data_IF_973064197624
#
_entry.id   IF_973064197624
#
_cell.length_a   1.000
_cell.length_b   1.000
_cell.length_c   1.000
_cell.angle_alpha   90.00
_cell.angle_beta   90.00
_cell.angle_gamma   90.00
#
_symmetry.space_group_name_H-M   'P 1'
#
loop_
_entity.id
_entity.type
_entity.pdbx_description
1 polymer ?
#
# COMPACT_ATOMS: atom_id res chain seq x y z
N UNK A 1 8.50 21.00 -4.75
CA UNK A 1 8.76 20.20 -3.79
C UNK A 1 7.68 20.54 -2.77
N UNK A 2 7.20 19.57 -2.55
CA UNK A 2 5.97 19.37 -1.95
C UNK A 2 6.07 19.88 -0.08
N UNK A 3 5.23 20.82 0.36
CA UNK A 3 5.55 21.30 2.00
C UNK A 3 4.76 20.29 2.33
N UNK A 4 3.87 19.25 2.03
CA UNK A 4 3.83 18.06 3.10
C UNK A 4 4.50 17.07 3.26
N UNK A 5 5.80 16.48 2.10
CA UNK A 5 7.12 15.63 1.98
C UNK A 5 7.89 16.56 3.65
N UNK A 6 7.91 17.70 3.22
CA UNK A 6 8.99 18.97 4.51
C UNK A 6 8.35 18.12 6.24
N UNK A 7 6.77 18.04 6.11
CA UNK A 7 6.27 17.72 7.08
C UNK A 7 6.49 16.53 7.26
N UNK A 8 6.38 15.78 6.63
CA UNK A 8 6.22 14.44 6.96
C UNK A 8 8.08 13.31 7.51
N UNK A 9 9.03 14.75 6.87
CA UNK A 9 10.42 14.20 7.01
C UNK A 9 11.01 14.63 8.92
N UNK A 10 10.49 15.67 9.24
CA UNK A 10 10.25 16.28 10.08
C UNK A 10 9.16 15.16 11.07
N UNK A 11 8.37 15.00 11.18
CA UNK A 11 7.79 13.88 11.85
C UNK A 11 8.77 12.35 12.20
N UNK A 12 9.03 11.90 10.91
CA UNK A 12 10.21 10.78 10.83
C UNK A 12 11.44 11.05 11.68
N UNK A 13 11.76 12.27 11.76
CA UNK A 13 13.54 12.88 12.23
C UNK A 13 13.07 13.15 14.03
N UNK A 14 12.09 13.56 14.17
CA UNK A 14 11.93 14.66 15.47
C UNK A 14 10.85 13.57 16.59
N UNK A 15 9.78 13.00 15.95
CA UNK A 15 9.81 12.09 16.39
C UNK A 15 7.98 13.17 16.94
N UNK A 16 8.26 14.25 16.40
CA UNK A 16 6.87 15.35 16.40
C UNK A 16 6.24 16.03 15.35
N UNK A 17 4.78 16.25 15.49
CA UNK A 17 4.29 16.71 15.19
C UNK A 17 3.25 17.97 15.17
N UNK A 18 3.03 19.19 14.42
CA UNK A 18 2.32 20.18 14.60
C UNK A 18 1.07 20.03 13.68
N UNK A 19 -0.27 20.47 14.64
CA UNK A 19 -1.38 20.82 13.52
C UNK A 19 -1.37 22.06 12.89
N UNK A 20 -1.94 21.83 11.68
CA UNK A 20 -2.39 23.06 11.10
C UNK A 20 -2.65 24.30 11.63
N UNK A 21 -2.33 25.33 11.40
CA UNK A 21 -2.38 26.84 12.19
C UNK A 21 -1.76 26.84 13.97
N UNK A 22 -1.27 25.83 14.41
CA UNK A 22 -0.52 25.67 15.63
C UNK A 22 1.34 25.29 15.38
N UNK A 23 1.24 25.98 16.30
CA UNK A 23 3.22 25.83 16.20
C UNK A 23 3.63 25.28 17.42
N UNK A 24 2.53 24.63 18.21
CA UNK A 24 3.05 23.66 19.08
C UNK A 24 3.52 22.49 18.72
N UNK A 25 4.74 21.90 19.21
CA UNK A 25 4.83 20.70 18.90
C UNK A 25 4.39 19.59 19.73
N UNK A 26 4.34 18.37 19.23
CA UNK A 26 3.66 17.42 20.07
C UNK A 26 4.10 15.96 19.67
N UNK A 27 5.07 15.26 20.80
CA UNK A 27 5.88 13.70 20.03
C UNK A 27 4.46 12.88 20.57
N UNK A 28 5.27 12.05 19.67
CA UNK A 28 4.41 10.65 18.97
C UNK A 28 5.36 9.95 18.78
N UNK A 29 5.41 8.61 19.35
CA UNK A 29 5.31 7.28 19.06
C UNK A 29 4.34 6.74 18.17
N UNK A 30 5.08 6.38 16.60
CA UNK A 30 4.22 6.16 15.67
C UNK A 30 5.14 4.67 15.09
N UNK A 31 4.38 4.10 14.08
CA UNK A 31 5.07 3.21 13.43
C UNK A 31 4.38 3.39 11.98
N UNK A 32 5.16 3.83 11.11
CA UNK A 32 4.98 4.39 10.06
C UNK A 32 4.97 3.10 8.44
N UNK A 33 4.02 3.28 7.97
CA UNK A 33 3.96 1.92 7.02
C UNK A 33 4.11 2.61 5.93
N UNK A 34 5.11 2.95 4.66
CA UNK A 34 4.41 3.34 3.16
C UNK A 34 3.84 2.74 2.06
N UNK A 35 3.05 2.77 0.94
CA UNK A 35 2.46 2.10 -0.05
C UNK A 35 2.63 3.16 -0.84
N UNK A 36 3.29 2.63 -2.30
CA UNK A 36 3.02 3.30 -3.34
C UNK A 36 3.24 2.24 -4.34
N UNK A 37 2.33 2.71 -5.99
CA UNK A 37 2.51 2.37 -7.17
C UNK A 37 3.14 2.87 -8.02
N UNK A 38 4.11 3.81 -7.46
CA UNK A 38 4.96 4.74 -8.38
C UNK A 38 6.41 4.27 -8.03
N UNK A 39 7.55 4.19 -8.77
CA UNK A 39 8.85 4.09 -8.97
C UNK A 39 9.41 5.73 -7.90
N UNK A 40 9.61 5.26 -6.90
CA UNK A 40 10.52 6.28 -6.53
C UNK A 40 11.63 7.04 -6.52
N UNK A 41 12.64 5.69 -7.06
CA UNK A 41 13.75 6.30 -7.23
C UNK A 41 13.64 6.98 -8.57
N UNK A 42 12.83 6.26 -9.61
CA UNK A 42 12.59 7.52 -10.56
C UNK A 42 12.17 8.67 -10.23
N UNK A 43 11.18 9.21 -9.38
CA UNK A 43 10.51 10.22 -8.89
C UNK A 43 11.83 11.16 -8.14
N UNK A 44 12.99 10.39 -7.35
CA UNK A 44 13.86 11.09 -7.00
C UNK A 44 14.91 11.52 -8.17
N UNK A 45 15.11 10.98 -9.28
CA UNK A 45 15.57 10.97 -9.93
C UNK A 45 15.22 12.41 -10.67
N UNK A 46 13.61 12.72 -11.28
CA UNK A 46 12.86 13.67 -11.54
C UNK A 46 12.35 14.41 -10.42
N UNK A 47 13.34 14.94 -9.43
CA UNK A 47 13.20 15.71 -8.75
C UNK A 47 12.19 16.22 -8.01
N UNK A 48 10.79 15.26 -8.60
CA UNK A 48 9.36 15.36 -8.11
C UNK A 48 9.37 14.70 -6.38
N UNK A 49 10.09 13.64 -6.09
CA UNK A 49 10.22 13.39 -5.01
C UNK A 49 11.61 13.69 -4.28
N UNK A 50 11.33 14.07 -2.52
CA UNK A 50 12.95 13.93 -2.26
C UNK A 50 13.73 13.00 -1.61
N UNK A 51 14.72 12.70 -2.04
CA UNK A 51 15.62 11.66 -1.58
C UNK A 51 16.04 11.29 -0.19
N UNK A 52 15.77 12.24 0.40
CA UNK A 52 15.80 12.23 2.33
C UNK A 52 14.50 11.65 3.00
N UNK A 53 13.66 11.76 2.24
CA UNK A 53 12.45 10.99 2.61
C UNK A 53 12.87 9.34 1.92
N UNK A 54 13.15 9.35 0.24
CA UNK A 54 12.93 8.18 -0.07
C UNK A 54 13.86 7.21 1.24
N UNK A 55 15.06 7.45 1.43
CA UNK A 55 15.78 6.59 2.49
C UNK A 55 15.29 6.26 3.43
N UNK A 56 14.67 7.45 4.21
CA UNK A 56 13.53 6.94 5.70
C UNK A 56 12.72 5.96 5.22
N UNK A 57 11.95 6.20 4.51
CA UNK A 57 10.94 5.27 4.24
C UNK A 57 11.25 3.81 3.85
N UNK A 58 12.19 3.65 2.98
CA UNK A 58 12.60 2.87 2.44
C UNK A 58 14.07 2.19 2.94
N UNK A 59 13.64 1.47 4.31
CA UNK A 59 14.74 0.76 5.13
C UNK A 59 14.07 -0.69 4.97
N UNK A 60 12.86 -1.17 5.02
CA UNK A 60 12.60 -2.63 4.52
C UNK A 60 11.44 -2.47 3.63
N UNK A 61 11.95 -2.43 2.43
CA UNK A 61 11.06 -2.93 1.06
C UNK A 61 10.13 -4.12 1.25
N UNK A 62 8.82 -4.15 0.73
CA UNK A 62 8.43 -5.45 0.73
C UNK A 62 7.72 -4.61 -0.60
N UNK A 63 8.34 -5.82 -1.59
CA UNK A 63 7.73 -5.58 -3.33
C UNK A 63 6.31 -7.10 -3.01
N UNK A 64 5.32 -6.11 -3.75
CA UNK A 64 4.17 -7.27 -3.63
C UNK A 64 4.09 -7.40 -5.31
N UNK A 65 4.12 -8.89 -5.59
CA UNK A 65 4.33 -9.14 -7.12
C UNK A 65 2.60 -8.81 -7.31
N UNK A 66 2.43 -8.52 -9.04
CA UNK A 66 0.87 -8.59 -9.24
C UNK A 66 0.48 -9.79 -9.29
N UNK A 67 -1.12 -9.90 -9.68
CA UNK A 67 -1.50 -11.08 -9.62
C UNK A 67 -1.06 -11.94 -10.81
N UNK A 68 -0.97 -11.30 -11.99
CA UNK A 68 -0.52 -12.23 -13.01
C UNK A 68 1.10 -13.02 -12.95
N UNK A 69 1.72 -12.42 -11.90
CA UNK A 69 2.60 -12.93 -11.92
C UNK A 69 2.79 -14.43 -10.40
N UNK A 70 1.47 -14.26 -9.71
CA UNK A 70 1.23 -15.26 -8.85
C UNK A 70 -0.33 -15.95 -9.00
N UNK A 71 -0.49 -16.40 -10.37
CA UNK A 71 -1.84 -16.73 -11.08
C UNK A 71 -2.39 -18.10 -9.51
N UNK A 72 -1.46 -18.83 -9.11
CA UNK A 72 -1.96 -19.86 -8.08
C UNK A 72 -2.64 -19.42 -6.76
N UNK A 73 -2.96 -17.84 -6.25
CA UNK A 73 -3.57 -17.33 -5.43
C UNK A 73 -4.76 -16.73 -6.17
N UNK A 74 -5.23 -16.63 -7.69
CA UNK A 74 -6.48 -16.49 -7.95
C UNK A 74 -7.65 -17.52 -7.41
N UNK A 75 -7.40 -18.76 -7.22
CA UNK A 75 -8.17 -19.53 -6.99
C UNK A 75 -8.98 -19.06 -5.43
N UNK A 76 -8.10 -19.35 -4.34
CA UNK A 76 -8.01 -18.95 -2.82
C UNK A 76 -8.62 -17.50 -2.90
N UNK A 77 -8.08 -16.57 -3.64
CA UNK A 77 -8.76 -15.15 -3.57
C UNK A 77 -10.48 -15.34 -4.05
N UNK A 78 -10.38 -16.02 -5.29
CA UNK A 78 -12.12 -15.95 -5.52
C UNK A 78 -12.52 -16.94 -4.94
N UNK A 79 -12.46 -18.17 -4.02
CA UNK A 79 -13.10 -18.53 -2.79
C UNK A 79 -13.53 -17.55 -2.08
N UNK A 80 -12.70 -16.43 -1.44
CA UNK A 80 -12.54 -16.05 -0.43
C UNK A 80 -13.43 -14.83 -0.82
N UNK A 81 -13.38 -14.02 -1.81
CA UNK A 81 -14.31 -12.82 -1.78
C UNK A 81 -15.92 -13.42 -2.24
N UNK A 82 -16.04 -14.48 -3.50
CA UNK A 82 -17.63 -15.30 -3.24
C UNK A 82 -17.82 -15.61 -1.80
N UNK A 83 -17.08 -16.24 -0.58
CA UNK A 83 -18.11 -16.33 0.27
C UNK A 83 -18.11 -15.08 0.84
N UNK A 84 -17.40 -13.76 0.97
CA UNK A 84 -17.27 -12.78 2.00
C UNK A 84 -18.57 -12.25 1.45
N UNK A 85 -18.71 -12.08 -0.19
CA UNK A 85 -19.91 -11.44 -0.58
C UNK A 85 -21.43 -12.29 -1.09
N UNK A 86 -20.89 -13.40 -1.12
CA UNK A 86 -22.35 -13.92 -0.68
C UNK A 86 -22.96 -14.34 0.72
N UNK A 87 -22.03 -13.84 1.73
CA UNK A 87 -22.84 -13.43 3.03
C UNK A 87 -23.50 -12.49 3.16
N UNK A 88 -22.98 -11.46 2.58
CA UNK A 88 -22.84 -10.02 2.67
C UNK A 88 -24.64 -10.01 2.03
N UNK A 89 -24.91 -10.72 1.00
CA UNK A 89 -25.94 -10.48 0.29
C UNK A 89 -26.95 -11.61 0.37
N UNK A 90 -26.62 -12.03 1.38
CA UNK A 90 -27.80 -13.37 2.49
C UNK A 90 -27.80 -15.07 0.55
N UNK A 91 -26.89 -14.82 0.19
CA UNK A 91 -27.33 -15.98 -0.88
C UNK A 91 -26.33 -17.33 -0.42
N UNK A 92 -27.01 -18.48 -0.51
CA UNK A 92 -26.51 -19.60 -0.11
C UNK A 92 -25.63 -20.39 -1.13
N UNK A 93 -24.91 -21.22 -1.44
CA UNK A 93 -24.92 -22.22 -2.31
C UNK A 93 -24.03 -21.83 -3.54
N UNK A 94 -23.75 -20.27 -3.60
CA UNK A 94 -22.83 -19.98 -4.80
C UNK A 94 -21.31 -20.82 -4.85
N UNK A 95 -21.37 -21.71 -5.82
CA UNK A 95 -19.74 -21.89 -6.06
C UNK A 95 -18.91 -21.78 -7.69
N UNK A 96 -17.78 -21.92 -7.31
CA UNK A 96 -17.03 -21.62 -8.67
C UNK A 96 -17.06 -22.62 -9.33
N UNK A 97 -17.45 -22.39 -10.66
CA UNK A 97 -17.35 -23.75 -11.68
C UNK A 97 -15.90 -23.32 -12.16
N UNK A 98 -15.29 -24.60 -12.23
CA UNK A 98 -13.71 -24.29 -13.07
C UNK A 98 -14.40 -24.12 -14.60
N UNK A 99 -14.46 -23.73 -15.57
CA UNK A 99 -14.21 -23.90 -17.05
C UNK A 99 -12.99 -25.12 -17.49
N UNK A 100 -13.99 -25.75 -17.87
CA UNK A 100 -12.92 -27.36 -18.58
C UNK A 100 -12.75 -26.84 -20.02
N UNK A 101 -11.46 -26.40 -20.26
CA UNK A 101 -10.83 -26.10 -21.25
C UNK A 101 -10.26 -28.06 -21.55
N UNK A 102 -11.39 -27.58 -22.55
CA UNK A 102 -10.97 -29.54 -23.62
C UNK A 102 -9.79 -28.97 -24.36
N UNK A 103 -8.72 -29.58 -24.10
CA UNK A 103 -7.37 -29.08 -24.74
C UNK A 103 -8.01 -30.29 -26.17
N UNK A 104 -7.95 -29.70 -27.28
CA UNK A 104 -7.65 -29.82 -28.83
C UNK A 104 -6.29 -29.69 -29.11
#
# INVERSE_FOLDING_TARGET
PQPLQVKLLRALQEQEIRRVGENKPRKVDVRVIAATNRDLIEDVKNKSFRRDLYYRLNVVPINIPPLRERSEDIIPLTEHFLEKYAKKMHKRGIKIRRAQCSSS
#
